data_IF_910372361722
#
_entry.id   IF_910372361722
#
_cell.length_a   1.000
_cell.length_b   1.000
_cell.length_c   1.000
_cell.angle_alpha   90.00
_cell.angle_beta   90.00
_cell.angle_gamma   90.00
#
_symmetry.space_group_name_H-M   'P 1'
#
loop_
_entity.id
_entity.type
_entity.pdbx_description
1 polymer ?
#
# COMPACT_ATOMS: atom_id res chain seq x y z
N UNK A 1 -38.40 13.55 -7.27
CA UNK A 1 -37.97 13.06 -8.29
C UNK A 1 -37.44 14.21 -8.63
N UNK A 2 -35.84 14.68 -8.15
CA UNK A 2 -35.04 15.69 -8.72
C UNK A 2 -33.80 15.02 -9.82
N UNK A 3 -34.72 14.82 -11.11
CA UNK A 3 -33.26 14.91 -12.07
C UNK A 3 -32.28 15.91 -11.80
N UNK A 4 -31.38 14.70 -10.79
CA UNK A 4 -30.23 15.57 -10.81
C UNK A 4 -29.27 14.86 -12.35
N UNK A 5 -29.01 15.73 -12.81
CA UNK A 5 -27.99 15.90 -13.93
C UNK A 5 -26.92 14.95 -14.34
N UNK A 6 -27.48 14.06 -15.45
CA UNK A 6 -26.54 13.37 -15.50
C UNK A 6 -25.27 13.73 -16.30
N UNK A 7 -24.27 14.81 -15.72
CA UNK A 7 -22.93 14.97 -15.97
C UNK A 7 -22.21 14.12 -14.46
N UNK A 8 -22.99 12.99 -14.25
CA UNK A 8 -22.07 12.48 -13.33
C UNK A 8 -20.68 11.50 -13.81
N UNK A 9 -19.42 11.82 -13.69
CA UNK A 9 -18.23 11.13 -14.14
C UNK A 9 -18.38 9.59 -13.90
N UNK A 10 -18.63 9.13 -15.08
CA UNK A 10 -19.07 7.58 -14.83
C UNK A 10 -18.31 6.55 -14.51
N UNK A 11 -16.99 7.46 -14.03
CA UNK A 11 -15.97 6.12 -13.38
C UNK A 11 -16.23 6.43 -11.44
N UNK A 12 -16.95 6.96 -11.06
CA UNK A 12 -18.41 7.04 -9.52
C UNK A 12 -19.01 5.73 -9.88
N UNK A 13 -19.07 5.78 -10.61
CA UNK A 13 -19.79 3.77 -10.65
C UNK A 13 -19.47 2.83 -10.16
N UNK A 14 -18.22 2.82 -9.85
CA UNK A 14 -17.07 1.51 -9.53
C UNK A 14 -17.21 2.20 -7.71
N UNK A 15 -17.38 2.99 -7.55
CA UNK A 15 -17.33 3.14 -6.43
C UNK A 15 -18.79 2.43 -5.81
N UNK A 16 -20.09 3.36 -6.73
CA UNK A 16 -21.00 2.86 -6.41
C UNK A 16 -21.44 1.35 -6.15
N UNK A 17 -20.63 0.49 -7.33
CA UNK A 17 -20.65 -0.63 -7.14
C UNK A 17 -20.02 -1.44 -6.16
N UNK A 18 -18.79 -0.77 -5.14
CA UNK A 18 -18.68 -1.04 -3.96
C UNK A 18 -19.52 -0.95 -3.23
N UNK A 19 -20.14 -0.23 -3.27
CA UNK A 19 -21.15 0.36 -2.04
C UNK A 19 -22.61 -0.63 -2.26
N UNK A 20 -22.83 -0.84 -3.50
CA UNK A 20 -23.83 -2.44 -3.20
C UNK A 20 -23.29 -3.45 -2.90
N UNK A 21 -21.92 -3.89 -3.33
CA UNK A 21 -21.61 -5.20 -2.82
C UNK A 21 -21.84 -5.41 -1.04
N UNK A 22 -20.99 -3.91 -0.53
CA UNK A 22 -21.14 -3.98 0.82
C UNK A 22 -22.58 -4.35 1.79
N UNK A 23 -23.34 -3.58 0.73
CA UNK A 23 -24.88 -3.46 1.40
C UNK A 23 -25.60 -4.54 1.32
N UNK A 24 -24.70 -5.86 0.41
CA UNK A 24 -25.40 -7.06 0.42
C UNK A 24 -24.92 -7.67 0.97
N UNK A 25 -23.19 -7.63 1.02
CA UNK A 25 -22.70 -7.94 2.87
C UNK A 25 -22.91 -7.72 3.65
N UNK A 26 -24.11 -7.04 4.32
CA UNK A 26 -24.76 -6.12 5.14
C UNK A 26 -26.16 -6.95 5.32
N UNK A 27 -26.65 -7.31 4.20
CA UNK A 27 -27.64 -7.86 4.30
C UNK A 27 -29.30 -7.18 3.71
N UNK A 28 -28.90 -5.89 3.81
CA UNK A 28 -29.51 -4.89 3.19
C UNK A 28 -30.17 -4.65 1.72
N UNK A 29 -29.64 -5.60 0.83
CA UNK A 29 -29.73 -5.70 -0.19
C UNK A 29 -30.21 -6.69 -1.00
N UNK A 30 -31.71 -6.81 -0.21
CA UNK A 30 -33.17 -7.86 -0.52
C UNK A 30 -34.51 -6.97 -0.99
N UNK A 31 -35.49 -7.69 -1.30
CA UNK A 31 -36.31 -7.18 -1.52
C UNK A 31 -37.63 -6.50 -0.57
N UNK A 32 -36.82 -6.60 0.37
CA UNK A 32 -37.43 -6.45 1.83
C UNK A 32 -37.24 -5.10 1.73
N UNK A 33 -36.11 -4.59 1.88
CA UNK A 33 -35.53 -3.29 1.55
C UNK A 33 -35.41 -2.61 0.53
N UNK A 34 -34.98 -2.77 -0.77
CA UNK A 34 -34.82 -2.05 -1.76
C UNK A 34 -36.26 -1.69 -2.20
N UNK A 35 -37.28 -2.06 -2.21
CA UNK A 35 -38.76 -2.50 -2.56
C UNK A 35 -39.19 -0.85 -2.08
N UNK A 36 -38.84 -0.45 -0.50
CA UNK A 36 -39.33 0.25 0.13
C UNK A 36 -38.47 1.64 0.03
N UNK A 37 -37.07 1.74 -0.35
CA UNK A 37 -36.24 2.66 -0.77
C UNK A 37 -35.59 2.83 0.65
N UNK A 38 -34.02 2.92 0.60
CA UNK A 38 -33.04 3.30 1.58
C UNK A 38 -32.41 4.37 1.25
N UNK A 39 -31.97 4.97 1.87
CA UNK A 39 -31.19 6.10 2.43
C UNK A 39 -29.54 5.65 2.81
N UNK A 40 -29.10 5.56 1.91
CA UNK A 40 -27.63 5.11 2.09
C UNK A 40 -26.77 6.32 2.57
N UNK A 41 -25.63 6.60 3.79
CA UNK A 41 -24.89 7.41 3.71
C UNK A 41 -23.33 6.80 3.53
N UNK A 42 -22.20 7.11 2.60
CA UNK A 42 -21.65 6.74 2.37
C UNK A 42 -20.03 7.77 3.09
N UNK A 43 -19.15 7.22 3.19
CA UNK A 43 -17.76 7.76 3.09
C UNK A 43 -16.79 8.32 1.82
N UNK A 44 -17.82 8.35 0.81
CA UNK A 44 -17.67 8.87 -0.46
C UNK A 44 -16.89 10.53 -0.09
N UNK A 45 -15.67 10.81 -0.93
CA UNK A 45 -15.28 11.91 -1.12
C UNK A 45 -15.04 12.15 -2.67
N UNK A 46 -16.05 13.27 -2.68
CA UNK A 46 -16.13 13.76 -4.01
C UNK A 46 -15.32 14.32 -4.95
N UNK A 47 -14.40 15.18 -3.82
CA UNK A 47 -12.91 16.17 -4.28
C UNK A 47 -12.14 14.95 -4.63
N UNK A 48 -11.58 13.86 -3.87
CA UNK A 48 -11.15 12.97 -3.81
C UNK A 48 -10.77 11.98 -5.37
N UNK A 49 -12.53 11.71 -6.24
CA UNK A 49 -13.12 11.30 -6.52
C UNK A 49 -12.88 11.67 -7.70
N UNK A 50 -12.86 12.98 -7.65
CA UNK A 50 -12.78 14.11 -9.10
C UNK A 50 -11.01 14.07 -9.24
N UNK A 51 -10.96 14.25 -8.52
CA UNK A 51 -8.97 14.55 -8.59
C UNK A 51 -8.69 13.19 -9.08
N UNK A 52 -9.44 12.00 -8.71
CA UNK A 52 -8.30 10.81 -9.39
C UNK A 52 -9.16 10.90 -10.98
N UNK A 53 -10.23 11.04 -11.40
CA UNK A 53 -11.22 11.00 -12.40
C UNK A 53 -10.17 11.89 -13.59
N UNK A 54 -9.97 13.18 -13.14
CA UNK A 54 -9.28 14.15 -13.99
C UNK A 54 -7.76 14.02 -14.17
N UNK A 55 -7.14 13.28 -13.39
CA UNK A 55 -5.91 13.22 -13.46
C UNK A 55 -5.84 11.78 -14.21
N UNK A 56 -6.37 10.59 -14.04
CA UNK A 56 -6.79 9.77 -15.45
C UNK A 56 -6.87 10.29 -16.63
N UNK A 57 -7.72 10.67 -16.47
CA UNK A 57 -8.24 11.63 -18.36
C UNK A 57 -6.77 12.46 -19.14
N UNK A 58 -6.47 13.06 -17.88
CA UNK A 58 -4.93 14.20 -18.13
C UNK A 58 -3.99 13.12 -18.73
N UNK A 59 -3.87 11.87 -18.04
CA UNK A 59 -3.08 10.79 -18.76
C UNK A 59 -2.62 9.88 -19.64
N UNK A 60 -4.46 10.21 -20.20
CA UNK A 60 -4.63 9.66 -21.54
C UNK A 60 -4.05 8.18 -22.06
N UNK A 61 -4.57 7.02 -20.59
CA UNK A 61 -4.12 6.25 -21.17
C UNK A 61 -4.59 5.02 -21.48
N UNK A 62 -3.83 4.76 -22.79
CA UNK A 62 -3.86 4.42 -24.14
C UNK A 62 -4.48 2.40 -24.51
N UNK A 63 -4.96 2.28 -25.94
CA UNK A 63 -5.10 0.92 -26.01
C UNK A 63 -5.66 0.39 -24.25
N UNK A 64 -5.01 -0.67 -24.29
CA UNK A 64 -6.03 -2.02 -23.54
C UNK A 64 -5.29 -1.72 -22.15
N UNK A 65 -4.27 -0.83 -21.82
CA UNK A 65 -3.92 -0.64 -20.53
C UNK A 65 -4.37 -0.17 -19.77
N UNK A 66 -4.52 -0.74 -18.03
CA UNK A 66 -5.64 -0.95 -17.37
C UNK A 66 -5.09 -0.11 -16.08
N UNK A 67 -6.10 0.90 -15.44
CA UNK A 67 -5.54 1.07 -13.91
C UNK A 67 -6.81 0.76 -12.77
N UNK A 68 -5.98 0.78 -11.52
CA UNK A 68 -7.09 0.93 -10.39
C UNK A 68 -6.66 1.36 -9.35
N UNK A 69 -7.01 2.19 -8.62
CA UNK A 69 -7.23 2.89 -7.49
C UNK A 69 -7.76 2.77 -6.30
N UNK A 70 -7.40 2.65 -4.77
CA UNK A 70 -8.77 2.89 -3.80
C UNK A 70 -7.39 3.96 -2.80
N UNK A 71 -8.21 4.90 -2.37
CA UNK A 71 -8.32 6.10 -1.36
C UNK A 71 -8.72 5.90 -0.25
N UNK A 72 -8.54 5.47 0.78
CA UNK A 72 -8.60 5.45 1.92
C UNK A 72 -8.19 6.64 3.00
N UNK A 73 -8.72 6.92 4.39
CA UNK A 73 -8.38 7.03 5.59
C UNK A 73 -7.91 6.47 6.35
N UNK A 74 -6.66 6.33 6.69
CA UNK A 74 -5.96 5.30 7.92
C UNK A 74 -6.26 5.27 9.25
N UNK A 75 -6.56 6.44 9.50
CA UNK A 75 -7.19 6.59 10.65
C UNK A 75 -8.64 6.23 11.19
N UNK A 76 -9.47 6.12 9.96
CA UNK A 76 -10.95 5.92 10.12
C UNK A 76 -11.20 4.70 9.65
N UNK A 77 -10.51 4.08 8.62
CA UNK A 77 -10.65 3.02 7.79
C UNK A 77 -11.88 2.99 6.50
N UNK A 78 -12.51 4.80 6.64
CA UNK A 78 -12.82 4.67 5.27
C UNK A 78 -12.33 4.69 4.08
N UNK A 79 -13.08 4.37 3.15
CA UNK A 79 -13.10 3.93 1.65
C UNK A 79 -13.53 5.27 1.26
N UNK A 80 -12.62 6.37 0.59
CA UNK A 80 -13.03 7.75 0.50
C UNK A 80 -13.47 7.29 -1.07
N UNK A 81 -12.68 7.00 -2.09
CA UNK A 81 -12.54 7.50 -3.54
C UNK A 81 -12.35 5.49 -4.06
N UNK A 82 -12.48 5.28 -5.36
CA UNK A 82 -12.12 4.77 -5.49
C UNK A 82 -12.16 4.40 -7.39
N UNK A 83 -11.37 3.75 -8.08
CA UNK A 83 -11.57 3.69 -9.74
C UNK A 83 -10.86 1.84 -9.96
N UNK A 84 -11.94 1.71 -10.64
CA UNK A 84 -11.55 0.30 -10.57
C UNK A 84 -11.09 0.01 -12.48
N UNK A 85 -11.44 1.06 -13.14
CA UNK A 85 -10.50 1.05 -14.47
C UNK A 85 -10.65 2.43 -14.99
N UNK A 86 -9.83 2.31 -16.42
CA UNK A 86 -9.68 3.78 -17.10
C UNK A 86 -11.15 4.50 -17.25
N UNK A 87 -12.16 3.21 -17.78
CA UNK A 87 -13.63 3.76 -18.28
C UNK A 87 -14.65 2.69 -17.96
N UNK A 88 -15.32 3.03 -17.29
CA UNK A 88 -16.84 2.30 -16.48
C UNK A 88 -17.60 2.25 -17.97
N UNK A 89 -17.59 3.11 -18.99
CA UNK A 89 -18.53 3.01 -19.93
C UNK A 89 -18.11 1.78 -20.83
N UNK A 90 -17.07 1.23 -20.99
CA UNK A 90 -16.05 0.14 -21.47
C UNK A 90 -15.53 -0.82 -20.93
N UNK A 91 -15.80 -1.18 -19.47
CA UNK A 91 -15.60 -2.08 -18.88
C UNK A 91 -15.72 -1.42 -17.35
N UNK A 92 -16.98 -2.50 -16.77
CA UNK A 92 -17.56 -2.22 -15.95
C UNK A 92 -16.82 -3.02 -14.19
N UNK A 93 -15.80 -4.22 -15.24
CA UNK A 93 -15.25 -5.06 -13.90
C UNK A 93 -14.34 -4.08 -13.33
N UNK A 94 -14.29 -4.08 -11.88
CA UNK A 94 -13.83 -3.37 -10.69
C UNK A 94 -12.68 -4.26 -10.51
N UNK A 95 -11.53 -3.64 -11.20
CA UNK A 95 -10.09 -4.54 -10.96
C UNK A 95 -9.77 -4.17 -9.22
N UNK A 96 -10.11 -2.87 -8.63
CA UNK A 96 -9.56 -2.81 -7.61
C UNK A 96 -10.40 -3.72 -6.16
N UNK A 97 -11.36 -4.33 -6.67
CA UNK A 97 -12.10 -5.71 -5.72
C UNK A 97 -11.39 -6.85 -6.32
N UNK A 98 -11.91 -6.59 -7.81
CA UNK A 98 -12.33 -8.62 -8.05
C UNK A 98 -10.63 -8.56 -8.66
N UNK A 99 -9.44 -7.79 -9.21
CA UNK A 99 -8.92 -8.41 -10.12
C UNK A 99 -7.42 -8.94 -8.71
N UNK A 100 -7.47 -10.13 -8.86
CA UNK A 100 -6.13 -10.57 -8.26
C UNK A 100 -4.90 -10.38 -8.70
N UNK A 101 -3.96 -10.02 -8.60
CA UNK A 101 -2.65 -9.11 -8.51
C UNK A 101 -1.65 -9.46 -8.17
N UNK A 102 -0.10 -10.25 -8.48
CA UNK A 102 1.28 -10.37 -7.97
C UNK A 102 1.48 -8.85 -7.54
N UNK A 103 1.38 -9.05 -6.38
CA UNK A 103 1.86 -7.56 -5.50
C UNK A 103 3.24 -6.91 -5.71
N UNK A 104 4.14 -8.15 -5.90
CA UNK A 104 5.49 -7.84 -5.85
C UNK A 104 6.39 -7.37 -4.71
N UNK A 105 6.85 -5.85 -4.95
CA UNK A 105 7.82 -5.55 -3.72
C UNK A 105 6.77 -4.92 -3.11
N UNK A 106 5.26 -4.51 -2.95
CA UNK A 106 4.70 -3.92 -2.05
C UNK A 106 4.79 -4.91 -0.74
N UNK A 107 5.16 -5.86 -1.26
CA UNK A 107 5.13 -7.25 0.37
C UNK A 107 6.20 -6.96 1.60
N UNK A 108 7.29 -6.17 1.17
CA UNK A 108 8.27 -6.18 2.21
C UNK A 108 8.09 -5.22 3.38
N UNK A 109 7.13 -4.43 3.00
CA UNK A 109 6.92 -3.46 4.47
C UNK A 109 6.19 -4.51 5.43
N UNK A 110 5.62 -5.41 5.20
CA UNK A 110 4.98 -6.52 5.96
C UNK A 110 6.04 -7.23 6.64
N UNK A 111 6.88 -8.08 5.70
CA UNK A 111 8.14 -8.68 6.20
C UNK A 111 9.37 -7.73 7.06
N UNK A 112 8.78 -6.70 7.10
CA UNK A 112 10.46 -5.59 7.96
C UNK A 112 9.50 -5.14 9.20
N UNK A 113 7.95 -5.09 9.30
CA UNK A 113 7.33 -4.70 10.24
C UNK A 113 7.31 -6.19 11.13
N UNK A 114 7.47 -7.50 10.65
CA UNK A 114 7.96 -8.56 11.17
C UNK A 114 9.19 -8.53 11.98
N UNK A 115 10.06 -8.04 10.99
CA UNK A 115 11.51 -7.98 11.29
C UNK A 115 11.66 -7.05 12.37
N UNK A 116 10.91 -6.17 12.63
CA UNK A 116 11.13 -4.92 13.53
C UNK A 116 10.66 -5.75 14.66
N UNK A 117 9.70 -6.45 14.62
CA UNK A 117 9.15 -7.18 16.03
C UNK A 117 10.41 -8.10 16.32
N UNK A 118 10.96 -8.82 15.57
CA UNK A 118 12.03 -9.76 16.10
C UNK A 118 13.02 -8.96 16.70
N UNK A 119 13.57 -7.71 16.58
CA UNK A 119 14.55 -6.94 16.81
C UNK A 119 15.79 -6.52 16.09
N UNK A 120 15.19 -6.05 14.82
CA UNK A 120 15.85 -5.11 14.58
C UNK A 120 15.15 -4.39 14.08
N UNK A 121 16.19 -2.86 13.72
CA UNK A 121 15.94 -1.44 13.70
C UNK A 121 16.69 -1.07 12.41
N UNK A 122 16.37 0.32 12.27
CA UNK A 122 17.13 0.63 10.72
C UNK A 122 18.23 0.64 10.61
N UNK A 123 19.61 0.64 11.73
CA UNK A 123 20.95 0.05 11.63
C UNK A 123 20.48 -0.79 11.24
N UNK A 124 19.93 -2.43 11.53
CA UNK A 124 20.34 -3.67 11.06
C UNK A 124 20.79 -4.01 9.66
N UNK A 125 22.03 -4.49 9.60
CA UNK A 125 22.75 -4.70 8.61
C UNK A 125 22.55 -6.23 8.00
N UNK A 126 22.41 -5.84 6.47
CA UNK A 126 23.16 -7.57 5.48
C UNK A 126 23.92 -7.59 4.49
N UNK A 127 24.73 -7.99 4.73
CA UNK A 127 25.95 -8.45 3.01
C UNK A 127 24.91 -8.18 2.00
N UNK A 128 25.14 -7.26 1.22
CA UNK A 128 24.33 -7.17 -0.30
C UNK A 128 25.12 -7.98 -1.58
N UNK A 129 25.34 -8.59 -1.75
CA UNK A 129 25.90 -9.40 -2.90
C UNK A 129 24.82 -10.99 -3.75
N UNK A 130 25.49 -11.43 -4.70
CA UNK A 130 24.67 -12.58 -5.97
C UNK A 130 25.03 -13.73 -4.46
N UNK A 131 23.92 -14.07 -4.27
CA UNK A 131 23.61 -15.03 -3.09
C UNK A 131 22.76 -16.58 -3.76
N UNK A 132 23.23 -17.07 -2.93
CA UNK A 132 22.48 -18.59 -3.32
C UNK A 132 22.25 -19.12 -2.23
N UNK A 133 20.66 -19.26 -1.91
CA UNK A 133 20.35 -19.99 -0.76
C UNK A 133 19.87 -21.04 -0.66
N UNK A 134 20.54 -21.98 0.24
CA UNK A 134 20.26 -23.91 0.47
C UNK A 134 18.61 -23.29 1.49
N UNK A 135 18.10 -24.48 0.55
CA UNK A 135 16.38 -24.63 1.21
C UNK A 135 16.27 -25.68 2.18
N UNK A 136 15.57 -25.76 2.65
CA UNK A 136 15.65 -27.16 3.58
C UNK A 136 15.07 -27.95 3.10
N UNK A 137 14.58 -28.20 1.57
CA UNK A 137 14.06 -29.27 0.70
C UNK A 137 14.86 -29.73 -0.29
N UNK A 138 16.39 -29.40 0.39
CA UNK A 138 17.76 -29.56 -0.70
C UNK A 138 17.49 -28.99 -1.92
N UNK A 139 16.40 -27.95 -2.27
CA UNK A 139 16.56 -27.12 -3.15
C UNK A 139 17.21 -25.89 -3.27
N UNK A 140 17.20 -24.98 -4.14
CA UNK A 140 18.45 -23.66 -4.23
C UNK A 140 17.88 -22.63 -4.75
N UNK A 141 17.29 -21.21 -4.25
CA UNK A 141 16.99 -20.31 -5.12
C UNK A 141 18.12 -19.18 -4.61
N UNK A 142 18.08 -18.48 -5.87
CA UNK A 142 19.12 -17.45 -6.17
C UNK A 142 18.29 -16.38 -6.70
N UNK A 143 17.60 -15.27 -5.56
CA UNK A 143 17.04 -13.70 -6.51
C UNK A 143 18.04 -13.12 -6.73
N UNK A 144 17.90 -11.71 -7.81
CA UNK A 144 18.28 -11.42 -8.33
C UNK A 144 17.69 -9.66 -7.75
N UNK A 145 18.64 -8.69 -7.72
CA UNK A 145 18.46 -7.62 -7.68
C UNK A 145 18.20 -6.58 -9.05
N UNK A 146 17.42 -5.66 -9.10
CA UNK A 146 16.64 -5.58 -10.52
C UNK A 146 18.45 -4.98 -11.00
N UNK A 147 18.40 -4.95 -12.59
CA UNK A 147 19.58 -5.47 -13.42
C UNK A 147 20.86 -5.86 -12.85
N UNK A 148 20.34 -6.39 -12.24
CA UNK A 148 21.15 -7.89 -11.18
C UNK A 148 22.82 -7.00 -10.24
N UNK A 149 22.12 -5.60 -10.00
CA UNK A 149 22.95 -4.45 -9.11
C UNK A 149 22.90 -5.04 -7.98
N UNK A 150 24.17 -5.08 -7.55
CA UNK A 150 24.85 -5.27 -5.65
C UNK A 150 25.38 -4.42 -5.25
N UNK A 151 25.44 -3.93 -3.93
CA UNK A 151 26.32 -3.27 -3.17
C UNK A 151 27.34 -3.79 -2.73
N UNK A 152 27.44 -5.21 -3.13
CA UNK A 152 28.93 -6.14 -2.35
C UNK A 152 29.57 -5.68 -1.33
N UNK A 153 29.09 -5.02 -0.43
CA UNK A 153 29.04 -4.90 1.21
C UNK A 153 27.56 -4.89 2.00
N UNK A 154 27.77 -4.87 3.02
CA UNK A 154 26.63 -4.20 4.06
C UNK A 154 25.87 -3.07 3.82
N UNK A 155 24.38 -3.11 3.85
CA UNK A 155 23.29 -2.63 3.47
C UNK A 155 22.75 -2.48 4.80
N UNK A 156 21.93 -1.58 5.08
CA UNK A 156 21.25 -1.07 6.62
C UNK A 156 19.70 -1.70 5.77
N UNK A 157 19.19 -1.98 6.99
CA UNK A 157 17.49 -1.74 6.54
C UNK A 157 16.71 -0.71 6.28
N UNK A 158 17.38 0.70 6.27
CA UNK A 158 16.72 1.95 6.06
C UNK A 158 17.30 1.83 4.56
N UNK A 159 18.44 1.89 4.34
CA UNK A 159 18.99 1.96 2.33
C UNK A 159 18.18 0.52 1.92
N UNK A 160 18.65 -0.79 2.32
CA UNK A 160 17.03 -1.71 1.63
C UNK A 160 15.83 -1.52 1.72
N UNK A 161 15.06 -0.78 2.29
CA UNK A 161 13.94 -0.16 2.19
C UNK A 161 13.78 0.68 1.24
N UNK A 162 14.62 1.78 0.99
CA UNK A 162 14.72 2.63 -0.19
C UNK A 162 15.18 1.95 -1.22
N UNK A 163 15.76 1.08 -1.84
CA UNK A 163 16.12 0.99 -2.93
C UNK A 163 15.62 -0.52 -3.14
N UNK A 164 14.76 -0.89 -2.32
CA UNK A 164 13.70 -2.39 -2.70
C UNK A 164 14.60 -3.43 -2.55
N UNK A 165 15.96 -3.46 -2.10
CA UNK A 165 16.99 -4.69 -1.88
C UNK A 165 16.29 -5.90 -2.18
N UNK A 166 16.54 -7.10 -2.97
CA UNK A 166 16.24 -8.06 -2.64
C UNK A 166 16.76 -9.04 -2.17
N UNK A 167 17.79 -8.97 -2.16
CA UNK A 167 18.78 -10.18 -1.71
C UNK A 167 18.83 -10.07 -0.11
N UNK A 168 18.52 -8.35 0.42
CA UNK A 168 17.99 -8.29 2.14
C UNK A 168 16.78 -8.94 2.68
N UNK A 169 16.18 -8.83 1.76
CA UNK A 169 14.52 -8.76 2.01
C UNK A 169 14.34 -10.78 2.13
N UNK A 170 14.78 -10.57 0.93
CA UNK A 170 14.93 -12.97 1.48
C UNK A 170 16.27 -13.24 2.28
N UNK A 171 17.32 -12.62 2.47
CA UNK A 171 17.80 -12.81 4.12
C UNK A 171 17.00 -12.68 5.10
N UNK A 172 16.14 -11.40 5.43
CA UNK A 172 15.29 -11.39 6.07
C UNK A 172 14.20 -12.24 6.32
N UNK A 173 13.47 -12.67 5.03
CA UNK A 173 12.61 -13.56 5.53
C UNK A 173 13.16 -15.09 6.22
N UNK A 174 14.34 -15.46 5.44
CA UNK A 174 15.26 -16.91 5.75
C UNK A 174 15.23 -16.53 7.36
N UNK A 175 16.10 -15.30 7.92
CA UNK A 175 16.70 -15.49 9.55
C UNK A 175 14.72 -15.42 10.21
N UNK A 176 13.92 -15.09 9.59
CA UNK A 176 12.65 -14.98 10.91
C UNK A 176 11.92 -16.15 10.40
N UNK A 177 12.20 -17.12 9.52
CA UNK A 177 11.20 -19.06 9.06
C UNK A 177 10.17 -17.90 7.94
N UNK A 178 10.40 -18.31 7.13
CA UNK A 178 9.55 -18.25 5.95
C UNK A 178 7.93 -18.30 6.63
N UNK A 179 7.61 -19.65 7.55
CA UNK A 179 5.93 -19.18 7.97
C UNK A 179 5.77 -17.65 8.50
N UNK A 180 6.37 -17.19 9.28
CA UNK A 180 6.14 -16.03 9.99
C UNK A 180 5.21 -15.22 8.79
N UNK A 181 5.98 -14.51 7.40
CA UNK A 181 5.09 -13.76 6.34
C UNK A 181 3.92 -14.50 6.37
N UNK A 182 3.78 -15.72 5.84
CA UNK A 182 3.04 -16.25 5.44
C UNK A 182 1.50 -16.17 6.28
N UNK A 183 2.14 -16.81 7.50
CA UNK A 183 1.07 -16.46 8.76
C UNK A 183 0.52 -15.09 8.86
N UNK A 184 1.24 -14.52 8.79
CA UNK A 184 0.80 -12.77 8.67
C UNK A 184 -0.25 -12.47 7.50
N UNK A 185 0.16 -13.03 6.49
CA UNK A 185 -0.97 -12.44 5.41
C UNK A 185 -2.39 -13.07 5.46
N UNK A 186 -2.02 -14.98 5.99
CA UNK A 186 -3.14 -15.49 6.33
C UNK A 186 -3.92 -14.59 7.18
N UNK A 187 -3.93 -13.82 8.32
CA UNK A 187 -4.37 -12.96 8.98
C UNK A 187 -5.24 -11.93 8.55
N UNK A 188 -4.74 -11.53 7.39
CA UNK A 188 -5.69 -10.79 6.40
C UNK A 188 -6.19 -11.36 5.45
N UNK A 189 -6.59 -12.65 5.39
CA UNK A 189 -7.15 -13.68 4.26
C UNK A 189 -6.59 -13.63 2.76
N UNK A 190 -5.00 -13.30 3.13
CA UNK A 190 -4.52 -13.68 1.75
C UNK A 190 -3.88 -15.15 1.92
N UNK A 191 -4.02 -16.31 1.11
CA UNK A 191 -3.38 -17.39 1.11
C UNK A 191 -2.18 -17.45 0.81
N UNK A 192 -1.13 -17.28 0.68
CA UNK A 192 0.08 -17.56 0.54
C UNK A 192 1.06 -18.95 0.58
N UNK A 193 2.08 -19.24 -0.38
CA UNK A 193 2.59 -20.56 -0.39
C UNK A 193 4.19 -20.28 0.53
N UNK A 194 4.35 -20.97 1.35
CA UNK A 194 5.82 -21.29 2.35
C UNK A 194 7.03 -20.89 1.45
N UNK A 195 7.65 -20.32 1.30
CA UNK A 195 8.36 -20.21 0.35
C UNK A 195 9.58 -18.83 0.46
N UNK A 196 10.81 -19.48 0.10
CA UNK A 196 11.32 -18.19 0.09
C UNK A 196 11.59 -16.76 -0.85
N UNK A 197 10.50 -17.35 -2.29
CA UNK A 197 10.37 -16.08 -2.68
C UNK A 197 8.93 -15.13 -1.98
N UNK A 198 8.72 -15.47 -1.19
CA UNK A 198 7.09 -14.64 -1.06
C UNK A 198 7.85 -13.88 -0.24
N UNK A 199 9.09 -13.54 0.35
CA UNK A 199 9.79 -12.00 0.47
C UNK A 199 9.50 -11.15 -0.57
N UNK A 200 9.52 -11.17 -1.83
CA UNK A 200 9.58 -10.75 -3.39
C UNK A 200 8.15 -10.38 -3.74
N UNK A 201 7.16 -10.49 -3.24
CA UNK A 201 5.83 -10.59 -3.31
C UNK A 201 5.05 -11.34 -4.03
N UNK A 202 5.35 -12.99 -4.03
CA UNK A 202 4.99 -13.60 -5.37
C UNK A 202 3.43 -14.06 -5.13
N UNK A 203 3.17 -13.64 -4.33
CA UNK A 203 1.38 -13.87 -3.94
C UNK A 203 0.30 -13.08 -4.48
N UNK A 204 -0.80 -13.44 -5.03
CA UNK A 204 -1.25 -12.70 -5.63
C UNK A 204 -2.73 -12.01 -4.88
N UNK A 205 -3.14 -10.79 -4.68
CA UNK A 205 -4.14 -10.09 -3.85
C UNK A 205 -4.70 -8.84 -4.77
N UNK A 206 -6.00 -8.46 -4.77
CA UNK A 206 -6.52 -7.42 -5.01
C UNK A 206 -5.91 -6.13 -4.01
N UNK A 207 -6.14 -4.97 -4.43
CA UNK A 207 -5.59 -3.40 -4.17
C UNK A 207 -6.13 -2.90 -3.25
N UNK A 208 -7.39 -3.57 -2.68
CA UNK A 208 -8.27 -2.93 -1.77
C UNK A 208 -8.07 -3.80 -0.48
N UNK A 209 -7.60 -5.20 -0.85
CA UNK A 209 -6.96 -6.14 0.83
C UNK A 209 -5.27 -5.56 0.89
N UNK A 210 -4.75 -4.82 0.18
CA UNK A 210 -3.36 -4.66 -0.09
C UNK A 210 -3.91 -3.02 0.49
N UNK A 211 -4.89 -2.41 0.89
CA UNK A 211 -5.07 -0.84 1.11
C UNK A 211 -5.48 -1.27 2.92
N UNK A 212 -6.45 -2.49 2.90
CA UNK A 212 -6.49 -2.88 4.53
C UNK A 212 -5.55 -2.83 5.10
N UNK A 213 -4.29 -3.69 4.54
CA UNK A 213 -2.90 -3.71 5.46
C UNK A 213 -2.62 -2.76 5.86
N UNK A 214 -2.19 -2.19 4.12
CA UNK A 214 -1.37 -0.60 4.63
C UNK A 214 -2.13 0.35 5.60
N UNK A 215 -3.67 0.52 5.38
CA UNK A 215 -4.29 1.22 6.70
C UNK A 215 -4.10 1.00 7.86
N UNK A 216 -3.52 -0.15 7.90
CA UNK A 216 -3.52 -0.95 10.10
C UNK A 216 -2.33 -0.33 9.59
N UNK A 217 -0.41 -0.51 9.10
CA UNK A 217 0.44 -0.08 9.53
C UNK A 217 0.66 1.46 9.42
N UNK A 218 -0.13 2.48 8.26
CA UNK A 218 -0.44 3.49 8.48
C UNK A 218 -0.86 4.29 9.97
N UNK A 219 -1.88 3.81 9.85
CA UNK A 219 -3.08 4.26 11.60
C UNK A 219 -2.01 3.82 12.63
N UNK A 220 -0.44 3.22 12.57
CA UNK A 220 -0.01 2.56 13.93
C UNK A 220 -0.44 1.64 14.71
N UNK A 221 -1.27 0.20 13.42
CA UNK A 221 -1.70 -0.99 14.07
C UNK A 221 -2.66 -1.07 14.51
N UNK A 222 -3.87 -0.13 13.93
CA UNK A 222 -5.25 0.22 14.41
C UNK A 222 -6.05 -0.79 13.66
N UNK A 223 -6.37 -1.89 13.64
CA UNK A 223 -7.00 -2.56 12.19
C UNK A 223 -8.54 -2.45 12.28
N UNK A 224 -9.44 -2.37 10.98
CA UNK A 224 -10.52 -2.45 10.90
C UNK A 224 -10.84 -2.97 9.18
N UNK A 225 -11.84 -3.36 9.02
CA UNK A 225 -12.09 -3.59 7.67
C UNK A 225 -11.92 -1.97 6.88
N UNK A 226 -11.63 -2.04 5.40
CA UNK A 226 -12.17 -0.55 5.16
C UNK A 226 -13.70 -0.90 4.61
N UNK A 227 -14.06 0.29 5.01
CA UNK A 227 -16.20 0.02 4.57
C UNK A 227 -16.40 1.51 4.09
N UNK A 228 -17.33 1.76 3.24
CA UNK A 228 -17.58 2.11 2.28
C UNK A 228 -19.13 2.74 3.06
N UNK A 229 -19.77 2.19 3.40
CA UNK A 229 -21.70 2.56 4.13
C UNK A 229 -21.28 3.41 5.87
N UNK A 230 -21.70 4.57 6.17
CA UNK A 230 -21.73 5.02 6.95
C UNK A 230 -23.04 4.69 8.06
N UNK A 231 -24.11 5.04 7.14
CA UNK A 231 -25.17 5.09 7.77
C UNK A 231 -26.30 4.32 6.92
N UNK A 232 -27.53 3.63 6.89
CA UNK A 232 -28.81 3.18 6.36
C UNK A 232 -29.61 3.73 7.47
N UNK A 233 -30.20 4.19 6.44
CA UNK A 233 -31.84 4.90 6.70
C UNK A 233 -33.22 4.51 6.03
N UNK A 234 -34.10 3.79 6.32
CA UNK A 234 -35.01 3.29 5.52
C UNK A 234 -36.36 4.28 5.48
N UNK A 235 -37.15 4.03 4.90
CA UNK A 235 -37.84 5.18 4.25
C UNK A 235 -38.94 6.04 5.22
N UNK A 236 -39.08 5.09 6.22
CA UNK A 236 -39.40 6.15 7.85
C UNK A 236 -38.85 7.39 8.18
N UNK A 237 -37.56 7.12 7.56
CA UNK A 237 -36.47 8.11 8.30
C UNK A 237 -35.47 6.95 9.87
N UNK A 238 -36.04 5.77 10.01
CA UNK A 238 -35.52 5.05 11.05
C UNK A 238 -34.18 4.46 10.39
N UNK A 239 -33.14 5.00 11.22
CA UNK A 239 -31.80 4.01 11.11
C UNK A 239 -31.77 3.17 11.11
N UNK A 240 -31.33 1.62 10.45
CA UNK A 240 -31.47 0.31 10.71
C UNK A 240 -30.26 -0.36 10.68
N UNK A 241 -29.03 0.38 9.79
CA UNK A 241 -27.61 0.48 10.36
C UNK A 241 -26.94 1.56 10.69
N UNK A 242 -25.46 1.51 11.23
CA UNK A 242 -24.79 1.95 11.53
C UNK A 242 -23.29 1.85 12.22
N UNK A 243 -22.49 1.99 11.49
CA UNK A 243 -21.16 1.43 11.34
C UNK A 243 -20.46 2.17 12.58
N UNK A 244 -20.09 0.99 12.64
CA UNK A 244 -19.34 1.25 14.70
C UNK A 244 -17.54 1.14 14.58
N UNK A 245 -17.27 2.10 14.97
CA UNK A 245 -15.81 2.58 14.81
C UNK A 245 -15.17 1.45 16.14
N UNK A 246 -14.71 0.13 16.01
CA UNK A 246 -14.43 -1.05 16.58
C UNK A 246 -12.84 -1.30 16.13
N UNK A 247 -11.96 -0.43 16.04
CA UNK A 247 -10.78 -0.36 15.74
C UNK A 247 -9.82 -1.44 16.49
N UNK A 248 -9.08 -2.39 16.36
CA UNK A 248 -8.48 -3.02 17.71
C UNK A 248 -6.88 -2.89 17.54
N UNK A 249 -6.37 -2.69 18.09
CA UNK A 249 -5.00 -3.03 18.22
C UNK A 249 -3.89 -4.24 17.64
N UNK A 250 -4.08 -4.65 16.51
CA UNK A 250 -3.21 -5.73 16.42
C UNK A 250 -2.34 -6.18 16.14
N UNK A 251 -1.23 -4.58 15.59
CA UNK A 251 0.03 -4.88 14.84
C UNK A 251 0.56 -3.71 16.27
N UNK A 252 1.63 -4.05 16.43
CA UNK A 252 2.98 -3.17 17.50
C UNK A 252 2.79 -1.44 17.00
N UNK A 253 2.59 -0.56 17.72
CA UNK A 253 2.48 0.48 17.52
C UNK A 253 3.75 1.56 16.91
N UNK A 254 5.11 1.32 17.79
CA UNK A 254 5.87 1.43 17.73
C UNK A 254 6.47 0.85 16.25
N UNK A 255 6.74 -0.39 16.26
CA UNK A 255 7.42 -1.10 15.17
C UNK A 255 6.42 -0.43 13.66
N UNK A 256 5.15 -0.27 13.39
CA UNK A 256 4.27 0.43 12.88
C UNK A 256 5.11 2.27 12.07
N UNK A 257 5.51 3.19 13.43
CA UNK A 257 6.04 4.42 13.61
C UNK A 257 7.29 4.24 12.70
N UNK A 258 7.90 2.96 13.18
CA UNK A 258 9.24 3.08 12.80
C UNK A 258 9.38 2.90 11.45
N UNK A 259 8.50 1.92 10.49
CA UNK A 259 8.40 1.27 9.73
C UNK A 259 8.06 2.40 8.62
N UNK A 260 6.76 3.61 9.22
CA UNK A 260 6.37 4.25 8.28
C UNK A 260 7.21 5.56 8.31
N UNK A 261 8.34 5.59 8.84
CA UNK A 261 9.43 6.62 8.88
C UNK A 261 10.71 5.91 7.78
N UNK A 262 10.85 5.10 7.77
CA UNK A 262 11.54 4.40 6.84
C UNK A 262 11.22 4.03 5.62
N UNK A 263 9.70 3.87 5.33
CA UNK A 263 8.86 4.35 4.01
C UNK A 263 9.15 5.92 3.28
N UNK A 264 9.79 6.62 4.31
CA UNK A 264 10.15 8.22 3.67
C UNK A 264 11.38 7.91 2.85
N UNK A 265 12.13 7.46 3.03
CA UNK A 265 13.61 6.75 2.53
C UNK A 265 13.44 6.60 1.42
N UNK A 266 11.98 6.32 0.66
CA UNK A 266 12.41 5.85 -1.10
C UNK A 266 12.37 7.31 -1.77
N UNK A 267 12.00 8.05 -1.18
CA UNK A 267 12.54 9.70 -1.85
C UNK A 267 13.94 10.11 -1.79
N UNK A 268 15.21 9.74 -0.71
CA UNK A 268 15.91 10.36 -0.28
C UNK A 268 16.63 9.44 -1.58
N UNK A 269 17.39 10.84 -2.17
CA UNK A 269 18.63 10.24 -3.23
C UNK A 269 20.29 9.61 -2.57
N UNK A 270 20.10 10.02 -1.24
CA UNK A 270 21.57 9.86 -0.51
C UNK A 270 21.45 8.05 -0.26
N UNK A 271 20.13 7.39 -0.42
CA UNK A 271 20.08 5.64 -0.33
C UNK A 271 20.79 5.26 -1.82
N UNK A 272 20.71 5.87 -2.88
CA UNK A 272 20.18 5.45 -4.24
C UNK A 272 22.64 5.45 -4.64
N UNK A 273 23.44 4.52 -4.20
CA UNK A 273 24.67 4.26 -3.99
C UNK A 273 25.13 2.88 -5.33
N UNK A 274 24.38 2.24 -5.40
CA UNK A 274 24.01 0.78 -6.40
C UNK A 274 23.01 0.63 -7.00
N UNK A 275 21.91 0.65 -6.15
CA UNK A 275 20.48 0.86 -7.09
C UNK A 275 19.78 2.45 -6.42
N UNK A 276 19.28 2.81 -7.13
CA UNK A 276 18.21 3.99 -6.92
C UNK A 276 17.09 4.22 -6.18
N UNK A 277 16.95 4.65 -5.34
CA UNK A 277 15.59 4.94 -4.50
C UNK A 277 14.70 4.68 -4.94
N UNK A 278 13.55 4.08 -5.06
CA UNK A 278 12.23 3.53 -5.85
C UNK A 278 11.88 5.16 -6.30
N UNK A 279 11.72 5.81 -5.80
CA UNK A 279 10.92 7.19 -5.63
C UNK A 279 11.63 8.65 -6.01
N UNK A 280 13.19 8.74 -6.66
CA UNK A 280 14.09 9.74 -5.93
C UNK A 280 13.42 10.77 -6.96
N UNK A 281 13.09 9.99 -8.15
CA UNK A 281 13.21 10.95 -9.36
C UNK A 281 11.09 11.96 -8.26
N UNK A 282 10.91 11.67 -7.75
CA UNK A 282 9.17 12.07 -7.56
C UNK A 282 9.56 13.20 -6.21
N UNK A 283 8.51 14.50 -6.14
CA UNK A 283 8.53 15.02 -5.11
C UNK A 283 7.03 15.14 -4.48
N UNK A 284 7.29 15.44 -3.46
CA UNK A 284 5.78 15.51 -2.42
C UNK A 284 6.00 16.84 -2.01
N UNK A 285 4.79 17.88 -1.94
CA UNK A 285 4.45 19.18 -0.89
C UNK A 285 4.96 18.63 0.24
N UNK A 286 4.49 17.54 1.01
CA UNK A 286 4.47 17.21 2.82
C UNK A 286 4.69 15.74 2.32
N UNK A 287 5.26 15.51 3.86
CA UNK A 287 6.00 13.86 3.91
C UNK A 287 4.73 13.15 3.79
N UNK A 288 5.12 11.82 3.27
CA UNK A 288 4.81 10.94 3.01
C UNK A 288 5.27 9.74 3.08
N UNK A 289 5.33 8.28 3.67
CA UNK A 289 5.61 7.06 3.32
C UNK A 289 5.25 6.83 1.85
N UNK A 290 6.30 6.07 0.87
CA UNK A 290 5.81 4.96 0.16
C UNK A 290 6.35 3.61 0.18
N UNK A 291 5.80 2.86 -0.80
CA UNK A 291 6.09 1.64 -1.47
C UNK A 291 5.87 1.44 -2.56
N UNK A 292 7.07 0.61 -3.61
CA UNK A 292 6.64 0.45 -4.76
C UNK A 292 7.19 -1.06 -5.05
N UNK A 293 5.80 -1.23 -5.95
CA UNK A 293 5.69 -2.94 -6.44
C UNK A 293 5.99 -3.21 -8.04
N UNK A 294 6.75 -3.66 -8.51
CA UNK A 294 7.06 -4.03 -9.89
C UNK A 294 6.95 -5.26 -10.54
N UNK A 295 6.13 -6.10 -11.32
CA UNK A 295 6.82 -7.26 -12.03
C UNK A 295 6.95 -7.14 -13.66
N UNK A 296 6.93 -8.23 -14.06
CA UNK A 296 6.89 -7.97 -15.59
C UNK A 296 5.78 -7.65 -16.39
N UNK A 297 4.49 -7.28 -15.31
CA UNK A 297 2.89 -7.78 -15.86
C UNK A 297 2.34 -6.19 -14.91
N UNK A 298 2.90 -6.15 -13.76
CA UNK A 298 2.15 -5.29 -12.95
C UNK A 298 3.11 -3.99 -12.11
N UNK A 299 2.41 -3.14 -12.17
CA UNK A 299 3.38 -2.02 -11.69
C UNK A 299 1.92 -1.73 -10.78
N UNK A 300 2.28 -1.33 -9.03
CA UNK A 300 1.98 -0.51 -8.05
C UNK A 300 2.31 -0.04 -7.26
N UNK A 301 1.94 0.69 -6.84
CA UNK A 301 2.73 2.02 -5.67
C UNK A 301 0.83 2.19 -4.38
N UNK A 302 1.90 2.18 -3.07
CA UNK A 302 1.25 2.44 -1.96
C UNK A 302 1.40 3.79 -1.32
N UNK A 303 1.20 4.67 -1.10
CA UNK A 303 1.69 6.09 -0.55
C UNK A 303 0.89 6.63 0.56
N UNK A 304 1.22 7.24 0.81
CA UNK A 304 0.44 7.70 2.79
C UNK A 304 1.28 8.87 3.55
N UNK A 305 -0.10 9.25 4.30
CA UNK A 305 0.55 9.47 5.36
C UNK A 305 -0.54 9.17 6.85
N UNK A 306 -0.94 10.01 7.73
CA UNK A 306 -1.48 9.46 8.59
C UNK A 306 -3.02 9.81 8.25
N UNK A 307 -3.25 10.79 7.27
CA UNK A 307 -4.80 11.38 7.26
C UNK A 307 -5.45 10.79 5.81
N UNK A 308 -4.51 9.98 4.88
CA UNK A 308 -5.26 9.73 3.24
C UNK A 308 -4.05 8.74 2.74
N UNK A 309 -4.20 7.81 2.38
CA UNK A 309 -3.78 6.41 1.72
C UNK A 309 -4.22 6.48 0.20
N UNK A 310 -3.53 6.35 -0.75
CA UNK A 310 -3.57 6.12 -2.36
C UNK A 310 -3.03 4.94 -2.50
N UNK A 311 -3.42 3.60 -2.65
CA UNK A 311 -3.28 2.41 -3.25
C UNK A 311 -3.51 2.77 -4.93
N UNK A 312 -2.55 2.26 -5.60
CA UNK A 312 -2.58 2.24 -7.19
C UNK A 312 -1.94 0.74 -7.92
N UNK A 313 -2.84 0.38 -8.70
CA UNK A 313 -2.31 -0.34 -10.32
C UNK A 313 -2.68 -0.50 -11.34
N UNK A 314 -1.29 -0.61 -12.09
CA UNK A 314 -1.32 -0.17 -13.78
C UNK A 314 -1.15 -1.16 -14.68
N UNK A 315 -1.86 -2.04 -15.45
CA UNK A 315 -1.28 -3.58 -15.82
C UNK A 315 -2.24 -3.79 -17.25
N UNK A 316 -1.89 -4.81 -17.43
CA UNK A 316 -2.67 -5.53 -18.65
C UNK A 316 -3.95 -6.47 -18.16
N UNK A 317 -4.98 -6.60 -18.09
CA UNK A 317 -6.10 -7.89 -18.36
C UNK A 317 -5.64 -9.03 -18.42
N UNK A 318 -4.99 -9.41 -19.65
CA UNK A 318 -4.35 -10.70 -19.91
C UNK A 318 -3.01 -10.90 -20.09
N UNK A 319 -2.52 -10.31 -18.86
CA UNK A 319 -1.07 -10.79 -17.97
C UNK A 319 -0.23 -10.53 -19.27
N UNK A 320 -0.36 -9.63 -20.30
CA UNK A 320 1.05 -9.06 -21.48
C UNK A 320 1.93 -8.60 -19.99
N UNK A 321 3.36 -8.12 -20.68
CA UNK A 321 4.45 -7.80 -20.19
C UNK A 321 3.97 -6.18 -20.54
N UNK A 322 4.00 -4.96 -19.17
CA UNK A 322 4.51 -3.71 -19.58
C UNK A 322 5.49 -3.51 -20.16
N UNK A 323 6.15 -3.40 -21.33
CA UNK A 323 7.27 -3.31 -22.09
C UNK A 323 7.73 -1.25 -22.16
N UNK A 324 6.38 -0.89 -22.10
CA UNK A 324 6.77 0.72 -22.22
C UNK A 324 7.30 1.78 -21.11
N UNK A 325 8.14 2.62 -20.84
CA UNK A 325 8.71 3.05 -19.80
C UNK A 325 8.05 4.17 -19.68
N UNK A 326 6.93 4.57 -20.03
CA UNK A 326 6.03 5.49 -20.03
C UNK A 326 4.40 4.78 -18.81
N UNK A 327 4.46 3.39 -19.56
CA UNK A 327 3.29 3.12 -18.82
C UNK A 327 4.16 2.86 -17.47
N UNK A 328 5.25 2.25 -16.92
CA UNK A 328 5.61 1.65 -16.33
C UNK A 328 5.93 2.40 -14.89
N UNK A 329 5.62 4.46 -15.20
CA UNK A 329 5.82 4.82 -13.95
C UNK A 329 4.02 5.14 -13.78
N UNK A 330 3.96 5.04 -14.75
CA UNK A 330 1.93 5.58 -14.73
C UNK A 330 1.68 5.50 -13.29
N UNK A 331 1.60 4.42 -12.33
CA UNK A 331 0.58 4.09 -11.20
C UNK A 331 1.66 5.63 -10.51
N UNK A 332 2.55 5.48 -10.48
CA UNK A 332 3.95 6.90 -9.61
C UNK A 332 2.97 7.81 -9.97
N UNK A 333 3.08 8.48 -11.10
CA UNK A 333 2.82 9.46 -11.21
C UNK A 333 1.22 10.11 -11.23
N UNK A 334 0.51 9.05 -10.95
CA UNK A 334 -0.99 9.56 -10.78
C UNK A 334 -1.06 9.07 -9.25
N UNK A 335 -0.65 8.30 -8.52
CA UNK A 335 -0.60 8.85 -6.77
C UNK A 335 0.09 10.52 -6.24
N UNK A 336 1.21 10.49 -6.91
CA UNK A 336 2.22 11.45 -6.27
C UNK A 336 1.59 12.50 -6.66
N UNK A 337 0.99 12.63 -7.93
CA UNK A 337 0.11 13.59 -8.57
C UNK A 337 -1.44 14.25 -7.53
N UNK A 338 -1.90 13.06 -7.35
CA UNK A 338 -3.02 13.39 -6.14
C UNK A 338 -2.96 13.52 -5.00
N UNK A 339 -1.66 12.92 -4.95
CA UNK A 339 -1.39 13.30 -3.49
C UNK A 339 -0.78 14.80 -3.23
N UNK A 340 -0.29 15.17 -4.37
CA UNK A 340 0.58 16.64 -4.46
C UNK A 340 -1.04 17.87 -4.37
N UNK A 341 -1.99 17.32 -4.94
CA UNK A 341 -3.22 17.81 -5.04
C UNK A 341 -4.10 18.00 -4.01
N UNK A 342 -4.25 16.46 -2.59
CA UNK A 342 -5.05 16.59 -2.20
C UNK A 342 -4.67 16.92 -0.72
N UNK A 343 -3.39 16.75 -0.34
CA UNK A 343 -2.93 16.96 0.96
C UNK A 343 -2.37 18.36 1.04
N UNK A 344 -3.12 19.17 1.82
CA UNK A 344 -3.30 20.51 2.25
C UNK A 344 -2.29 21.22 2.97
N UNK A 345 -1.89 20.30 3.80
CA UNK A 345 -1.11 20.55 5.17
C UNK A 345 -0.15 19.55 5.29
N UNK A 346 1.02 19.73 6.12
CA UNK A 346 1.75 18.49 6.72
C UNK A 346 1.00 18.04 7.43
N UNK A 347 1.23 16.71 7.77
CA UNK A 347 0.76 15.50 8.48
C UNK A 347 1.51 14.53 9.02
N UNK A 348 2.04 14.34 9.82
CA UNK A 348 3.10 13.04 10.27
C UNK A 348 2.87 12.38 12.03
N UNK A 349 3.28 11.66 11.64
CA UNK A 349 3.76 10.84 13.35
C UNK A 349 4.29 11.48 13.88
N UNK A 350 3.74 11.20 15.18
CA UNK A 350 5.32 12.09 16.71
C UNK A 350 5.67 10.81 17.09
N UNK A 351 6.51 11.16 17.81
CA UNK A 351 7.04 9.95 18.70
C UNK A 351 7.44 9.85 20.26
N UNK A 352 6.94 8.70 20.34
CA UNK A 352 6.20 8.10 21.44
C UNK A 352 7.15 8.05 22.78
N UNK A 353 6.95 8.08 23.56
CA UNK A 353 7.72 7.65 25.19
C UNK A 353 8.93 6.24 24.89
N UNK A 354 8.13 5.68 23.96
CA UNK A 354 9.23 4.17 24.14
C UNK A 354 9.55 4.64 22.80
N UNK A 355 10.05 5.41 22.15
CA UNK A 355 10.98 5.23 21.15
C UNK A 355 12.27 6.50 21.20
N UNK A 356 13.33 6.28 20.84
CA UNK A 356 14.24 7.40 20.99
C UNK A 356 14.31 7.90 19.31
N UNK A 357 14.77 9.30 19.17
CA UNK A 357 15.31 9.54 18.40
C UNK A 357 16.62 9.93 17.87
N UNK A 358 17.49 9.03 16.89
CA UNK A 358 18.85 8.95 16.93
C UNK A 358 18.85 9.38 15.32
N UNK A 359 20.75 10.02 15.41
CA UNK A 359 20.95 10.54 13.94
C UNK A 359 21.62 9.30 13.44
N UNK A 360 21.81 9.02 12.62
CA UNK A 360 22.67 7.96 12.18
C UNK A 360 22.90 8.05 10.20
N UNK A 361 24.42 7.84 10.07
CA UNK A 361 24.73 7.98 8.69
C UNK A 361 23.52 6.21 8.02
N UNK A 362 23.08 7.16 7.33
CA UNK A 362 21.52 5.86 6.73
C UNK A 362 22.44 4.97 5.48
N UNK A 363 23.77 4.79 4.82
CA UNK A 363 24.55 3.74 4.65
C UNK A 363 25.28 2.75 5.74
N UNK A 364 26.15 3.35 6.67
CA UNK A 364 26.71 2.42 7.45
C UNK A 364 25.77 2.17 8.68
N UNK A 365 24.57 3.09 8.72
CA UNK A 365 24.37 2.40 9.82
C UNK A 365 24.89 3.22 11.33
N UNK A 366 26.05 3.88 11.51
CA UNK A 366 26.47 3.89 12.98
C UNK A 366 25.97 5.70 13.34
N UNK A 367 25.94 5.94 14.68
CA UNK A 367 25.95 7.39 14.48
C UNK A 367 26.49 8.38 14.01
N UNK A 368 25.89 9.70 13.46
CA UNK A 368 25.99 10.42 12.59
C UNK A 368 25.18 11.83 13.36
N UNK A 369 25.80 12.86 14.05
CA UNK A 369 24.74 13.85 14.10
C UNK A 369 24.68 14.77 12.93
N UNK A 370 25.37 14.64 11.96
CA UNK A 370 24.75 15.05 10.61
C UNK A 370 24.35 14.09 9.64
N UNK A 371 23.72 13.11 10.16
CA UNK A 371 22.90 12.02 9.52
C UNK A 371 21.50 12.22 9.58
N UNK A 372 20.73 11.05 9.26
CA UNK A 372 19.27 11.57 8.83
C UNK A 372 18.92 10.83 10.41
N UNK A 373 17.75 11.28 10.91
CA UNK A 373 16.72 10.89 12.25
C UNK A 373 16.13 9.67 12.25
N UNK A 374 16.52 8.84 12.39
CA UNK A 374 15.28 7.82 12.60
C UNK A 374 15.04 7.68 14.10
N UNK A 375 14.12 6.92 14.61
CA UNK A 375 13.36 6.27 15.54
C UNK A 375 13.57 4.58 15.66
N UNK A 376 13.89 4.42 17.23
CA UNK A 376 14.60 3.21 17.54
C UNK A 376 13.75 2.85 18.83
N UNK A 377 13.52 1.89 18.84
CA UNK A 377 12.79 1.08 20.38
C UNK A 377 13.80 1.58 21.71
N UNK A 378 13.67 2.25 22.46
CA UNK A 378 14.13 2.06 23.74
C UNK A 378 14.63 0.85 24.40
N UNK A 379 16.23 0.96 24.52
CA UNK A 379 16.53 -0.31 25.08
C UNK A 379 16.95 -1.15 23.62
N UNK A 380 17.07 -0.73 22.80
CA UNK A 380 17.79 -1.26 21.50
C UNK A 380 19.27 -0.77 21.17
N UNK A 381 20.07 -1.52 20.95
CA UNK A 381 21.37 -1.10 21.02
C UNK A 381 21.90 -0.39 19.81
#
# INVERSE_FOLDING_TARGET
ASEHSLNENMSTYYYKDTVLEELEELGFYNNQYLNKGLNIYTSFNSEYQNTLNDLIKEKKIQGDLQCAFTVANPKTNQLQALIGGKDYANSQYNRAIHASRQIGSTMKPFLYYLALENGFNPSTRFLCEPTTFKLSNNTTYSPANFHQKYAYQEITLAQAIAVSDNIYAVKTHLFLGTENLRDFLKSYGINAKNNASLALGTVNTNIYNLSNIYCNIASGGKYQHLYTIEKIVDHQGKTIYQHKNQRIQNLNKESCLILNQLLTGTFNKQFSTYLNATMENYQTKYKVACKTGSTDYDNLIVAYNPNILINGWVGYDDNRKIENSQEKVLAKELAIDFLNKEIKKESWYKLTSKLNAIAINPISGNIDETGIVYWFRKGTP
#
